data_IF_999282290357
#
_entry.id   IF_999282290357
#
_cell.length_a   1.000
_cell.length_b   1.000
_cell.length_c   1.000
_cell.angle_alpha   90.00
_cell.angle_beta   90.00
_cell.angle_gamma   90.00
#
_symmetry.space_group_name_H-M   'P 1'
#
loop_
_entity.id
_entity.type
_entity.pdbx_description
1 polymer ?
#
# COMPACT_ATOMS: atom_id res chain seq x y z
N UNK A 1 -12.91 -3.47 65.40
CA UNK A 1 -12.80 -2.59 64.04
C UNK A 1 -11.43 -3.31 63.36
N UNK A 2 -11.20 -4.48 62.57
CA UNK A 2 -10.27 -4.67 61.82
C UNK A 2 -10.94 -5.66 61.01
N UNK A 3 -12.21 -5.49 59.99
CA UNK A 3 -12.43 -6.11 59.06
C UNK A 3 -12.61 -5.15 57.87
N UNK A 4 -12.83 -3.77 58.02
CA UNK A 4 -12.87 -2.85 57.19
C UNK A 4 -11.68 -2.57 56.44
N UNK A 5 -10.57 -3.03 57.22
CA UNK A 5 -9.19 -2.42 56.25
C UNK A 5 -8.58 -3.25 55.35
N UNK A 6 -9.33 -4.81 55.47
CA UNK A 6 -8.96 -5.69 54.29
C UNK A 6 -9.87 -5.67 52.97
N UNK A 7 -11.02 -4.43 53.19
CA UNK A 7 -11.65 -4.85 51.92
C UNK A 7 -11.30 -3.26 51.13
N UNK A 8 -10.73 -2.67 51.93
CA UNK A 8 -9.87 -1.37 50.63
C UNK A 8 -8.45 -2.30 49.77
N UNK A 9 -8.33 -2.80 50.58
CA UNK A 9 -6.65 -3.40 50.15
C UNK A 9 -7.01 -4.86 48.65
N UNK A 10 -8.15 -5.59 48.63
CA UNK A 10 -8.22 -6.06 47.74
C UNK A 10 -9.07 -5.52 46.64
N UNK A 11 -9.74 -4.27 46.78
CA UNK A 11 -10.19 -3.55 45.59
C UNK A 11 -8.85 -2.74 44.71
N UNK A 12 -7.92 -2.15 46.02
CA UNK A 12 -6.76 -1.77 45.32
C UNK A 12 -6.20 -2.80 44.29
N UNK A 13 -5.87 -3.62 44.58
CA UNK A 13 -5.55 -4.70 44.03
C UNK A 13 -5.95 -5.28 42.54
N UNK A 14 -7.35 -4.85 42.36
CA UNK A 14 -7.97 -5.49 41.45
C UNK A 14 -7.86 -4.32 40.09
N UNK A 15 -7.67 -3.25 40.46
CA UNK A 15 -7.28 -1.93 39.94
C UNK A 15 -6.23 -1.87 39.06
N UNK A 16 -5.33 -2.60 39.23
CA UNK A 16 -3.84 -2.59 39.15
C UNK A 16 -3.65 -3.76 37.87
N UNK A 17 -4.84 -4.82 37.68
CA UNK A 17 -4.97 -5.91 36.74
C UNK A 17 -5.55 -5.51 35.05
N UNK A 18 -6.66 -4.19 35.18
CA UNK A 18 -7.69 -3.85 34.55
C UNK A 18 -6.87 -2.95 33.01
N UNK A 19 -6.00 -2.29 33.71
CA UNK A 19 -4.80 -1.76 32.48
C UNK A 19 -3.83 -2.06 31.80
N UNK A 20 -3.61 -3.30 31.69
CA UNK A 20 -2.50 -3.84 30.51
C UNK A 20 -3.17 -3.51 29.20
N UNK A 21 -2.68 -2.37 28.71
CA UNK A 21 -2.59 -1.89 27.42
C UNK A 21 -2.24 -2.79 26.60
N UNK A 22 -3.45 -3.24 25.97
CA UNK A 22 -3.10 -4.23 24.58
C UNK A 22 -2.27 -3.59 24.22
N UNK A 23 -0.95 -4.13 23.17
CA UNK A 23 -0.36 -3.83 22.68
C UNK A 23 -1.17 -3.96 21.07
N UNK A 24 -1.75 -3.24 20.94
CA UNK A 24 -2.68 -3.99 19.69
C UNK A 24 -1.75 -3.64 19.22
N UNK A 25 -1.61 -5.08 18.40
CA UNK A 25 -0.17 -5.05 16.65
C UNK A 25 -1.34 -5.52 16.01
N UNK A 26 -1.14 -3.69 15.26
CA UNK A 26 -1.82 -3.44 14.35
C UNK A 26 -1.89 -4.37 12.97
N UNK A 27 -2.56 -5.58 13.50
CA UNK A 27 -2.60 -6.49 12.02
C UNK A 27 -3.23 -6.08 10.65
N UNK A 28 -2.34 -6.22 10.38
CA UNK A 28 -2.55 -5.77 8.70
C UNK A 28 -3.78 -5.90 7.95
N UNK A 29 -4.67 -5.42 7.67
CA UNK A 29 -5.68 -6.23 6.60
C UNK A 29 -5.64 -7.35 5.80
N UNK A 30 -5.67 -8.95 5.87
CA UNK A 30 -5.22 -9.86 5.34
C UNK A 30 -5.82 -9.67 3.82
N UNK A 31 -5.24 -10.74 2.86
CA UNK A 31 -5.41 -10.49 1.50
C UNK A 31 -6.79 -10.31 0.94
N UNK A 32 -7.85 -10.76 1.79
CA UNK A 32 -8.65 -11.22 1.62
C UNK A 32 -10.17 -9.39 1.98
N UNK A 33 -9.39 -8.66 2.69
CA UNK A 33 -10.23 -7.41 2.62
C UNK A 33 -9.52 -6.50 1.37
N UNK A 34 -8.51 -6.38 0.76
CA UNK A 34 -8.12 -5.84 -0.35
C UNK A 34 -8.62 -6.79 -1.41
N UNK A 35 -8.71 -7.48 -1.90
CA UNK A 35 -9.36 -8.38 -2.46
C UNK A 35 -10.90 -7.63 -2.58
N UNK A 36 -11.64 -8.00 -1.35
CA UNK A 36 -12.62 -7.36 -1.34
C UNK A 36 -12.98 -6.32 -1.90
N UNK A 37 -11.89 -5.02 -1.49
CA UNK A 37 -11.99 -3.83 -1.98
C UNK A 37 -12.17 -3.92 -3.90
N UNK A 38 -10.98 -4.58 -4.55
CA UNK A 38 -10.82 -4.63 -5.42
C UNK A 38 -12.67 -5.20 -6.18
N UNK A 39 -13.20 -5.88 -5.62
CA UNK A 39 -14.05 -6.73 -5.94
C UNK A 39 -15.30 -5.91 -6.08
N UNK A 40 -15.33 -5.04 -5.06
CA UNK A 40 -16.50 -3.82 -5.21
C UNK A 40 -15.83 -2.62 -5.75
N UNK A 41 -15.11 -2.64 -6.35
CA UNK A 41 -14.38 -1.32 -7.33
C UNK A 41 -15.18 -1.13 -8.27
N UNK A 42 -15.84 0.02 -8.47
CA UNK A 42 -16.55 0.19 -10.58
C UNK A 42 -15.77 1.19 -10.85
N UNK A 43 -14.58 0.77 -11.29
CA UNK A 43 -13.35 1.08 -12.50
C UNK A 43 -13.71 1.15 -13.89
N UNK A 44 -13.92 2.00 -14.68
CA UNK A 44 -14.58 1.73 -16.34
C UNK A 44 -13.33 1.11 -16.67
N UNK A 45 -13.66 0.01 -17.06
CA UNK A 45 -12.63 -1.07 -18.12
C UNK A 45 -11.85 -2.17 -17.63
N UNK A 46 -12.32 -2.26 -16.00
CA UNK A 46 -11.56 -2.59 -15.12
C UNK A 46 -12.58 -4.30 -14.72
N UNK A 47 -12.37 -5.13 -14.51
CA UNK A 47 -13.14 -6.20 -13.95
C UNK A 47 -12.26 -7.54 -12.91
N UNK A 48 -12.73 -7.65 -11.59
CA UNK A 48 -12.46 -8.45 -10.64
C UNK A 48 -12.90 -9.60 -10.80
N UNK A 49 -12.24 -10.55 -10.61
CA UNK A 49 -13.04 -11.96 -10.34
C UNK A 49 -12.04 -13.07 -9.51
N UNK A 50 -12.11 -13.27 -8.15
CA UNK A 50 -11.47 -13.82 -7.69
C UNK A 50 -9.97 -13.25 -7.17
N UNK A 51 -9.11 -13.99 -7.78
CA UNK A 51 -7.55 -13.22 -7.57
C UNK A 51 -7.09 -12.68 -9.42
N UNK A 52 -8.31 -12.87 -10.11
CA UNK A 52 -7.73 -12.13 -11.13
C UNK A 52 -8.06 -10.80 -11.63
N UNK A 53 -7.74 -9.90 -11.82
CA UNK A 53 -7.88 -8.56 -12.84
C UNK A 53 -7.47 -8.27 -13.95
N UNK A 54 -8.58 -7.91 -14.86
CA UNK A 54 -8.75 -7.90 -16.22
C UNK A 54 -8.73 -5.89 -16.72
N UNK A 55 -8.07 -5.70 -17.32
CA UNK A 55 -7.65 -3.65 -17.45
C UNK A 55 -7.88 -3.98 -19.01
N UNK A 56 -8.99 -3.35 -19.45
CA UNK A 56 -9.50 -3.64 -21.36
C UNK A 56 -9.02 -2.34 -21.93
N UNK A 57 -8.66 -1.49 -21.25
CA UNK A 57 -7.99 -0.03 -22.11
C UNK A 57 -6.83 0.47 -20.80
N UNK A 58 -6.26 1.31 -21.71
CA UNK A 58 -4.74 2.27 -21.02
C UNK A 58 -3.68 1.51 -21.36
N UNK A 59 -2.65 1.74 -20.91
CA UNK A 59 -1.67 1.70 -21.20
C UNK A 59 -0.90 0.57 -20.40
N UNK A 60 -1.72 0.35 -19.05
CA UNK A 60 -1.41 -1.16 -18.08
C UNK A 60 -2.79 -2.12 -18.43
N UNK A 61 -3.28 -1.86 -19.92
CA UNK A 61 -4.03 -3.24 -20.19
C UNK A 61 -3.49 -4.47 -20.36
N UNK A 62 -4.14 -5.21 -19.72
CA UNK A 62 -3.94 -7.25 -19.60
C UNK A 62 -4.60 -7.94 -18.78
N UNK A 63 -3.99 -9.03 -18.47
CA UNK A 63 -4.59 -9.65 -17.45
C UNK A 63 -3.82 -10.12 -16.40
N UNK A 64 -4.31 -10.01 -15.30
CA UNK A 64 -3.31 -10.11 -14.20
C UNK A 64 -4.11 -11.27 -12.83
N UNK A 65 -2.61 -12.21 -12.45
CA UNK A 65 -3.15 -12.24 -11.19
C UNK A 65 -2.38 -11.80 -9.97
N UNK A 66 -3.01 -11.84 -8.54
CA UNK A 66 -3.25 -11.35 -7.82
C UNK A 66 -1.75 -12.10 -7.05
N UNK A 67 -0.86 -11.64 -6.85
CA UNK A 67 0.27 -12.37 -5.58
C UNK A 67 0.48 -12.27 -4.77
N UNK A 68 0.21 -10.58 -4.15
CA UNK A 68 0.29 -10.29 -2.75
C UNK A 68 0.12 -8.97 -2.08
N UNK A 69 -0.46 -8.85 -1.12
CA UNK A 69 -1.34 -7.37 -0.48
C UNK A 69 -0.03 -6.60 -0.06
N UNK A 70 -0.50 -5.50 -0.28
CA UNK A 70 0.78 -4.32 -0.15
C UNK A 70 -0.06 -3.44 1.30
N UNK A 71 0.25 -4.08 2.34
CA UNK A 71 -0.51 -3.04 3.60
C UNK A 71 -1.99 -3.31 3.77
N UNK A 72 -2.89 -3.77 2.79
CA UNK A 72 -4.19 -3.56 2.69
C UNK A 72 -4.90 -2.16 1.65
N UNK A 73 -3.51 -1.77 1.51
CA UNK A 73 -3.85 -0.66 0.63
C UNK A 73 -3.89 -0.80 -0.85
N UNK A 74 -3.30 -1.29 -1.33
CA UNK A 74 -2.87 -1.94 -2.10
C UNK A 74 -2.57 -3.70 -2.91
N UNK A 75 -2.07 -4.24 -3.90
CA UNK A 75 -2.22 -5.47 -4.58
C UNK A 75 -0.97 -5.40 -5.68
N UNK A 76 -0.26 -5.86 -5.16
CA UNK A 76 0.45 -6.71 -6.38
C UNK A 76 0.09 -7.78 -7.57
N UNK A 77 0.12 -7.38 -8.49
CA UNK A 77 -0.63 -8.60 -9.52
C UNK A 77 0.50 -9.10 -10.41
N UNK A 78 0.71 -10.51 -10.93
CA UNK A 78 1.44 -10.80 -12.34
C UNK A 78 1.22 -10.91 -13.48
N UNK A 79 1.66 -10.50 -14.10
CA UNK A 79 1.68 -9.78 -15.61
C UNK A 79 1.50 -11.66 -16.52
N UNK A 80 2.22 -12.63 -15.77
CA UNK A 80 2.41 -14.05 -16.42
C UNK A 80 3.12 -13.63 -17.19
N UNK A 81 4.79 -12.99 -17.53
CA UNK A 81 5.53 -12.75 -18.61
C UNK A 81 6.38 -12.34 -17.47
N UNK A 82 6.68 -12.09 -16.37
CA UNK A 82 7.71 -12.01 -15.33
C UNK A 82 7.81 -10.55 -15.24
N UNK A 83 7.04 -9.60 -15.18
CA UNK A 83 6.65 -8.34 -14.98
C UNK A 83 5.05 -8.29 -14.09
N UNK A 84 5.09 -7.16 -13.13
CA UNK A 84 4.15 -6.89 -12.21
C UNK A 84 3.06 -5.49 -12.34
N UNK A 85 2.11 -5.84 -11.89
CA UNK A 85 1.42 -4.49 -11.83
C UNK A 85 1.12 -4.27 -10.73
N UNK A 86 1.31 -2.68 -9.48
CA UNK A 86 0.64 -2.46 -8.83
C UNK A 86 -0.87 -1.92 -8.82
N UNK A 87 -1.68 -2.08 -8.15
CA UNK A 87 -2.87 -1.14 -8.12
C UNK A 87 -2.84 -0.61 -6.61
N UNK A 88 -3.84 0.30 -6.44
CA UNK A 88 -3.82 1.10 -5.37
C UNK A 88 -5.37 1.66 -5.50
N UNK A 89 -6.50 1.53 -4.92
CA UNK A 89 -7.40 1.88 -4.63
C UNK A 89 -7.24 3.42 -4.10
N UNK A 90 -7.86 4.40 -4.48
CA UNK A 90 -7.76 5.61 -4.11
C UNK A 90 -9.28 6.06 -3.91
N UNK A 91 -10.15 6.19 -3.58
CA UNK A 91 -11.50 6.48 -3.67
C UNK A 91 -12.58 5.83 -4.75
N UNK A 92 -12.90 6.62 -5.44
CA UNK A 92 -13.69 5.75 -7.34
C UNK A 92 -12.14 5.74 -8.04
N UNK A 93 -11.20 6.25 -7.74
CA UNK A 93 -9.85 5.99 -8.87
C UNK A 93 -9.42 4.78 -8.11
N UNK A 94 -8.18 4.28 -9.64
CA UNK A 94 -7.96 3.31 -9.21
C UNK A 94 -6.50 3.65 -10.18
N UNK A 95 -5.10 3.86 -9.13
CA UNK A 95 -3.96 3.79 -9.71
C UNK A 95 -3.08 2.81 -9.79
N UNK A 96 -2.66 2.54 -11.38
CA UNK A 96 -1.91 1.42 -11.35
C UNK A 96 -0.95 2.06 -11.87
N UNK A 97 0.51 0.80 -11.99
CA UNK A 97 1.66 1.25 -12.13
C UNK A 97 2.63 -0.49 -12.60
N UNK A 98 2.73 -0.62 -13.48
CA UNK A 98 3.53 -1.70 -14.21
C UNK A 98 4.74 -1.41 -13.36
N UNK A 99 5.09 -2.84 -13.62
CA UNK A 99 6.69 -2.85 -12.99
C UNK A 99 7.68 -4.21 -13.23
N UNK A 100 8.65 -3.97 -13.69
CA UNK A 100 9.82 -5.26 -13.83
C UNK A 100 9.86 -5.73 -11.89
N UNK A 101 10.79 -6.76 -11.97
CA UNK A 101 10.65 -7.55 -10.37
C UNK A 101 11.85 -6.16 -9.61
N UNK A 102 12.62 -6.06 -9.93
CA UNK A 102 13.74 -4.96 -9.74
C UNK A 102 13.22 -3.71 -8.92
N UNK A 103 11.65 -3.16 -9.55
CA UNK A 103 11.18 -2.10 -9.61
C UNK A 103 10.32 -2.40 -8.48
N UNK A 104 9.70 -3.82 -8.11
CA UNK A 104 8.85 -4.54 -7.15
C UNK A 104 9.69 -4.94 -5.84
N UNK A 105 11.03 -5.11 -5.50
CA UNK A 105 11.47 -5.44 -4.83
C UNK A 105 11.97 -3.94 -4.45
N UNK A 106 12.46 -2.89 -5.26
CA UNK A 106 12.35 -1.19 -4.74
C UNK A 106 11.44 -1.14 -4.00
N UNK A 107 10.34 -0.67 -4.27
CA UNK A 107 8.89 -0.57 -3.80
C UNK A 107 8.69 -1.14 -2.29
N UNK A 108 9.05 -2.10 -2.10
CA UNK A 108 9.22 -3.14 -0.90
C UNK A 108 10.20 -2.52 0.25
N UNK A 109 11.06 -2.42 -0.22
CA UNK A 109 11.92 -1.79 0.34
C UNK A 109 11.84 -0.02 0.62
N UNK A 110 11.41 0.79 -0.10
CA UNK A 110 10.48 1.93 -0.09
C UNK A 110 9.64 1.96 1.42
N UNK A 111 8.64 1.08 1.05
CA UNK A 111 7.36 0.89 1.66
C UNK A 111 8.21 0.19 3.53
N UNK A 112 9.11 -0.13 3.82
CA UNK A 112 9.46 -0.87 4.87
C UNK A 112 10.92 0.64 5.60
N UNK A 113 11.11 1.50 4.55
CA UNK A 113 11.60 2.60 4.79
C UNK A 113 10.59 3.04 5.51
N UNK A 114 9.63 3.97 4.96
CA UNK A 114 8.89 4.29 5.08
C UNK A 114 7.98 4.58 6.77
N UNK A 115 7.68 3.43 6.27
CA UNK A 115 6.91 3.03 7.51
C UNK A 115 5.23 2.52 6.71
N UNK A 116 4.89 1.43 7.15
CA UNK A 116 3.08 0.76 6.79
C UNK A 116 2.51 2.22 6.85
N UNK A 117 2.31 3.33 7.74
CA UNK A 117 1.29 3.81 8.07
C UNK A 117 1.58 5.29 6.67
N UNK A 118 2.76 5.06 6.22
CA UNK A 118 3.28 6.12 4.95
C UNK A 118 3.20 5.54 3.26
N UNK A 119 2.80 4.40 3.69
CA UNK A 119 3.18 3.28 2.16
C UNK A 119 2.28 3.59 1.45
N UNK A 120 0.83 4.66 1.55
CA UNK A 120 -0.40 4.75 0.69
C UNK A 120 0.02 6.18 0.20
N UNK A 121 0.95 7.19 0.86
CA UNK A 121 1.79 8.00 0.43
C UNK A 121 2.84 7.83 -0.59
N UNK A 122 3.64 7.00 -0.32
CA UNK A 122 4.39 6.30 -1.11
C UNK A 122 4.22 6.19 -2.58
N UNK A 123 3.11 5.14 -2.65
CA UNK A 123 2.67 4.59 -3.19
C UNK A 123 2.21 5.61 -4.53
N UNK A 124 1.83 6.54 -3.83
CA UNK A 124 0.65 7.50 -4.39
C UNK A 124 1.61 8.47 -5.17
N UNK A 125 3.27 8.56 -4.13
CA UNK A 125 4.22 9.53 -5.47
C UNK A 125 5.06 8.79 -6.05
N UNK A 126 4.76 7.32 -6.60
CA UNK A 126 5.01 6.64 -7.38
C UNK A 126 4.47 6.72 -8.43
N UNK A 127 3.10 6.84 -8.38
CA UNK A 127 2.06 6.06 -9.25
C UNK A 127 1.84 7.88 -9.88
N UNK A 128 1.77 8.97 -9.46
CA UNK A 128 1.50 10.12 -9.53
C UNK A 128 3.28 10.68 -10.72
N UNK A 129 3.83 10.07 -10.42
CA UNK A 129 5.41 10.22 -11.34
C UNK A 129 4.93 10.52 -12.77
N UNK A 130 5.29 12.09 -13.39
CA UNK A 130 5.20 11.87 -14.55
C UNK A 130 6.27 11.85 -15.78
N UNK A 131 7.29 10.63 -14.80
CA UNK A 131 8.59 10.33 -15.46
C UNK A 131 8.77 9.16 -14.99
N UNK A 132 8.10 7.76 -15.30
CA UNK A 132 8.34 6.55 -14.69
C UNK A 132 9.98 6.46 -14.80
N UNK A 133 10.72 6.93 -15.28
CA UNK A 133 12.63 6.71 -15.12
C UNK A 133 12.74 7.73 -14.01
N UNK A 134 12.34 8.68 -14.04
CA UNK A 134 12.97 10.02 -12.64
C UNK A 134 11.74 9.74 -11.74
N UNK A 135 11.88 9.00 -10.72
CA UNK A 135 10.12 8.97 -9.65
C UNK A 135 11.04 10.43 -8.70
N UNK A 136 10.37 11.34 -8.52
CA UNK A 136 11.18 12.33 -7.67
C UNK A 136 10.45 11.45 -6.05
N UNK A 137 12.10 11.84 -5.43
CA UNK A 137 11.88 10.92 -3.97
C UNK A 137 11.50 12.15 -2.84
N UNK A 138 10.85 13.35 -3.34
CA UNK A 138 9.73 13.79 -2.16
C UNK A 138 8.48 13.63 -2.21
N UNK A 139 8.15 13.22 -3.56
CA UNK A 139 6.84 12.83 -4.00
C UNK A 139 6.66 11.39 -3.04
N UNK A 140 7.56 10.57 -2.78
CA UNK A 140 7.55 9.62 -2.26
C UNK A 140 7.78 9.93 -0.82
N UNK A 141 8.63 10.77 -0.40
CA UNK A 141 8.46 10.26 1.33
C UNK A 141 7.27 11.27 1.53
N UNK A 142 6.93 11.77 1.02
CA UNK A 142 5.80 13.13 1.08
C UNK A 142 6.56 13.46 2.64
N UNK A 143 5.65 13.34 3.41
CA UNK A 143 5.08 13.96 5.13
C UNK A 143 5.21 12.31 6.00
N UNK A 144 6.35 11.81 5.45
CA UNK A 144 6.98 10.79 6.50
C UNK A 144 8.10 11.32 6.85
N UNK A 145 8.00 10.59 8.54
CA UNK A 145 9.05 11.24 9.34
C UNK A 145 10.38 10.32 9.31
N UNK A 146 10.58 10.29 7.72
CA UNK A 146 12.11 9.74 7.98
C UNK A 146 13.12 10.16 8.56
N UNK A 147 14.24 9.96 8.60
CA UNK A 147 15.12 10.60 8.58
C UNK A 147 16.37 10.85 7.36
N UNK A 148 16.93 11.81 7.28
CA UNK A 148 18.16 12.30 6.04
C UNK A 148 18.85 10.58 5.89
N UNK A 149 19.03 9.61 6.62
CA UNK A 149 19.62 8.60 5.53
C UNK A 149 18.72 8.06 4.97
N UNK A 150 17.51 7.54 5.65
CA UNK A 150 16.58 6.91 5.14
C UNK A 150 15.82 7.85 4.17
N UNK A 151 16.10 8.97 4.03
CA UNK A 151 15.56 9.72 2.88
C UNK A 151 16.89 9.54 1.35
N UNK A 152 17.87 9.40 2.33
CA UNK A 152 19.11 9.13 0.86
C UNK A 152 19.37 7.43 0.50
N UNK A 153 18.80 6.58 1.11
CA UNK A 153 18.11 5.73 0.66
C UNK A 153 17.01 5.32 -0.79
N UNK A 154 15.94 6.24 -0.12
CA UNK A 154 15.28 5.93 -0.92
C UNK A 154 15.62 6.61 -2.34
N UNK A 155 16.44 7.43 -2.45
CA UNK A 155 17.23 8.51 -3.42
C UNK A 155 17.98 7.59 -3.71
N UNK A 156 18.53 6.64 -2.92
CA UNK A 156 19.78 5.69 -3.72
C UNK A 156 18.95 4.53 -4.50
N UNK A 157 18.06 4.35 -4.22
CA UNK A 157 17.15 3.03 -4.32
C UNK A 157 16.44 3.16 -5.67
N UNK A 158 15.75 4.71 -5.73
CA UNK A 158 15.02 5.44 -7.16
C UNK A 158 16.01 5.43 -7.81
N UNK A 159 17.73 6.16 -7.95
CA UNK A 159 18.40 6.39 -8.38
C UNK A 159 18.65 5.58 -9.64
N UNK A 160 18.93 4.08 -8.82
CA UNK A 160 19.66 2.55 -9.01
C UNK A 160 18.47 2.43 -10.52
N UNK A 161 17.24 2.87 -9.76
CA UNK A 161 16.14 2.13 -10.91
C UNK A 161 16.00 3.46 -12.31
N UNK A 162 16.66 4.52 -12.32
CA UNK A 162 16.40 5.54 -13.56
C UNK A 162 17.22 5.36 -14.83
N UNK A 163 16.58 5.39 -16.10
CA UNK A 163 17.34 4.88 -17.36
C UNK A 163 16.87 3.39 -17.52
N UNK A 164 16.29 2.49 -16.63
CA UNK A 164 15.79 1.25 -17.45
C UNK A 164 14.14 0.99 -17.38
N UNK A 165 14.12 0.64 -18.07
CA UNK A 165 11.97 0.52 -18.31
C UNK A 165 12.03 -0.17 -17.20
N UNK A 166 11.98 0.29 -16.00
CA UNK A 166 11.42 -1.08 -14.43
C UNK A 166 10.24 -0.44 -13.96
N UNK A 167 9.67 0.90 -14.75
CA UNK A 167 8.68 1.23 -14.43
C UNK A 167 7.75 1.51 -15.47
N UNK A 168 6.35 0.55 -16.29
CA UNK A 168 5.77 1.24 -17.01
C UNK A 168 5.00 3.02 -16.92
N UNK A 169 4.14 3.27 -18.09
CA UNK A 169 3.24 4.43 -17.45
C UNK A 169 2.57 4.64 -16.21
N UNK A 170 2.50 4.97 -14.78
CA UNK A 170 1.21 5.17 -14.29
C UNK A 170 0.19 5.83 -15.06
N UNK A 171 -1.20 5.10 -14.58
CA UNK A 171 -2.25 5.15 -15.16
C UNK A 171 -3.40 5.75 -13.58
N UNK A 172 -3.80 6.75 -13.97
CA UNK A 172 -5.50 6.60 -12.65
C UNK A 172 -7.01 6.79 -13.58
N UNK A 173 -7.19 5.29 -13.35
CA UNK A 173 -8.41 5.10 -13.72
C UNK A 173 -9.30 5.44 -12.84
N UNK A 174 -10.53 7.09 -12.93
CA UNK A 174 -11.31 7.55 -13.19
C UNK A 174 -12.18 6.82 -12.96
N UNK A 175 -13.45 7.39 -11.95
CA UNK A 175 -14.86 6.77 -12.38
C UNK A 175 -15.46 7.55 -13.27
N UNK A 176 -16.51 7.29 -13.92
CA UNK A 176 -17.33 6.96 -15.02
C UNK A 176 -18.21 8.58 -14.79
N UNK A 177 -17.71 10.12 -15.13
CA UNK A 177 -18.68 10.96 -14.88
C UNK A 177 -19.84 11.23 -15.49
N UNK A 178 -20.39 10.27 -16.33
CA UNK A 178 -21.36 10.39 -17.29
C UNK A 178 -22.43 9.44 -16.31
N UNK A 179 -21.93 8.97 -14.92
CA UNK A 179 -23.07 8.44 -14.31
C UNK A 179 -24.12 8.98 -13.21
N UNK A 180 -23.34 10.11 -12.52
CA UNK A 180 -24.22 11.07 -11.79
C UNK A 180 -24.68 11.25 -11.83
#
# INVERSE_FOLDING_TARGET
MKFNKYISIIFILLTIFSCRKTELTITEPGPDFFLGKMQNGNWPGVTVNGNKLTISSGDNKGEYTFEEPILGIGGVYNDGNGGYLVTVPAGDSLGTVSMDKDAKEAVNEIINIVGSENALGAMNGIIQSKDPNNIDVDAVVGNSNVTEEERKRIEDILSGLNGGSHFGNPEVIKPDSSKS
#
